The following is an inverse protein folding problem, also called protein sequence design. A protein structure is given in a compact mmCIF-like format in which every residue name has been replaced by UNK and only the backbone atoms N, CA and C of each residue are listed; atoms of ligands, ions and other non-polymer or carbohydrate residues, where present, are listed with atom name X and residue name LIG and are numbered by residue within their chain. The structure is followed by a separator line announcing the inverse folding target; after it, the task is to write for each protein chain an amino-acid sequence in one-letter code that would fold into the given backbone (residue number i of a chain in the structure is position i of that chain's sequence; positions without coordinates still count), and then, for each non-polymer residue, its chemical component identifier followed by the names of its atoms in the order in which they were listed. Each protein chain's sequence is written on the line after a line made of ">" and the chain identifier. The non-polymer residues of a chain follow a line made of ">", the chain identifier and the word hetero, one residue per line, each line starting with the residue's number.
data_IF_924109344990
#
_entry.id   IF_924109344990
#
_cell.length_a   1.000
_cell.length_b   1.000
_cell.length_c   1.000
_cell.angle_alpha   90.00
_cell.angle_beta   90.00
_cell.angle_gamma   90.00
#
_symmetry.space_group_name_H-M   'P 1'
#
loop_
_entity.id
_entity.type
_entity.pdbx_description
1 polymer ?
#
# COMPACT_ATOMS: atom_id res chain seq x y z
N UNK A 1 -27.23 2.31 6.51
CA UNK A 1 -27.22 4.08 7.72
C UNK A 1 -26.97 3.43 8.62
N UNK A 2 -26.94 3.76 10.03
CA UNK A 2 -26.26 3.55 11.38
C UNK A 2 -26.67 5.27 11.92
N UNK A 3 -25.71 5.31 13.60
CA UNK A 3 -25.90 6.19 14.09
C UNK A 3 -24.60 7.16 13.27
N UNK A 4 -24.71 7.98 13.17
CA UNK A 4 -23.91 9.26 12.56
C UNK A 4 -22.71 8.59 11.66
N UNK A 5 -23.27 7.89 10.66
CA UNK A 5 -22.85 7.90 9.46
C UNK A 5 -22.67 9.05 8.27
N UNK A 6 -21.44 9.04 7.91
CA UNK A 6 -20.84 10.08 6.78
C UNK A 6 -20.12 9.25 5.89
N UNK A 7 -21.27 9.76 4.64
CA UNK A 7 -20.98 9.51 2.94
C UNK A 7 -20.63 10.59 2.12
N UNK A 8 -19.34 11.05 1.84
CA UNK A 8 -19.38 12.37 1.13
C UNK A 8 -18.76 12.14 -0.18
N UNK A 9 -18.37 11.10 -0.68
CA UNK A 9 -18.00 10.85 -1.49
C UNK A 9 -18.95 10.75 -2.61
N UNK A 10 -18.69 10.47 -3.89
CA UNK A 10 -19.25 9.83 -4.87
C UNK A 10 -19.60 8.55 -5.24
N UNK A 11 -20.24 8.10 -5.24
CA UNK A 11 -20.22 6.55 -4.95
C UNK A 11 -19.58 5.83 -3.75
N UNK A 12 -19.86 6.39 -2.44
CA UNK A 12 -18.99 6.11 -1.48
C UNK A 12 -20.49 5.53 -0.60
N UNK A 13 -19.95 4.69 0.57
CA UNK A 13 -20.95 4.01 1.29
C UNK A 13 -20.55 4.28 2.65
N UNK A 14 -21.04 4.24 3.56
CA UNK A 14 -21.26 4.20 5.37
C UNK A 14 -22.32 3.24 5.99
N UNK A 15 -21.44 2.39 6.55
CA UNK A 15 -23.13 2.17 7.76
C UNK A 15 -22.18 1.48 8.73
N UNK A 16 -22.95 1.51 10.34
CA UNK A 16 -22.39 1.25 11.22
C UNK A 16 -22.77 2.08 12.47
N UNK A 17 -21.71 2.27 13.30
CA UNK A 17 -21.83 3.53 14.49
C UNK A 17 -20.49 4.35 14.00
N UNK A 18 -20.40 5.83 13.58
CA UNK A 18 -20.01 6.60 13.64
C UNK A 18 -18.63 6.45 12.07
N UNK A 19 -18.68 5.87 11.22
CA UNK A 19 -18.05 5.46 9.97
C UNK A 19 -18.16 6.62 8.93
N UNK A 20 -17.23 6.45 8.44
CA UNK A 20 -17.19 7.88 7.14
C UNK A 20 -16.20 7.01 6.26
N UNK A 21 -16.99 7.56 5.30
CA UNK A 21 -16.62 6.95 3.84
C UNK A 21 -16.75 8.96 2.84
N UNK A 22 -15.22 9.48 2.69
CA UNK A 22 -15.06 10.37 2.66
C UNK A 22 -14.58 10.69 1.39
N UNK A 23 -13.62 10.12 0.87
CA UNK A 23 -13.33 10.01 -0.97
C UNK A 23 -14.10 9.15 -1.91
N UNK A 24 -14.20 9.52 -2.87
CA UNK A 24 -15.11 8.53 -4.19
C UNK A 24 -14.63 7.52 -3.91
N UNK A 25 -15.83 6.86 -3.98
CA UNK A 25 -15.82 5.12 -4.33
C UNK A 25 -15.47 4.48 -3.30
N UNK A 26 -15.73 4.86 -2.13
CA UNK A 26 -15.43 4.65 -0.65
C UNK A 26 -16.08 3.55 0.00
N UNK A 27 -15.66 2.90 1.09
CA UNK A 27 -16.73 1.81 1.56
C UNK A 27 -15.74 1.96 3.13
N UNK A 28 -16.97 2.57 4.23
CA UNK A 28 -16.80 2.25 5.33
C UNK A 28 -18.01 1.40 6.67
N UNK A 29 -17.86 0.25 6.67
CA UNK A 29 -18.91 -0.38 7.17
C UNK A 29 -17.91 -1.00 8.32
N UNK A 30 -18.64 -0.76 10.08
CA UNK A 30 -18.76 -0.92 11.43
C UNK A 30 -18.74 0.08 11.83
N UNK A 31 -17.71 0.35 12.89
CA UNK A 31 -17.98 1.25 14.66
C UNK A 31 -16.38 1.95 14.24
N UNK A 32 -16.77 3.26 14.06
CA UNK A 32 -15.57 4.61 13.69
C UNK A 32 -14.37 3.86 12.60
N UNK A 33 -15.62 3.21 11.43
CA UNK A 33 -14.56 3.41 10.19
C UNK A 33 -14.29 4.56 9.85
N UNK A 34 -13.15 4.45 8.98
CA UNK A 34 -12.46 5.99 8.08
C UNK A 34 -12.13 5.99 6.84
N UNK A 35 -12.70 6.28 5.32
CA UNK A 35 -11.50 6.19 4.23
C UNK A 35 -12.08 7.42 3.48
N UNK A 36 -10.79 7.90 3.54
CA UNK A 36 -10.49 9.10 2.98
C UNK A 36 -9.49 9.13 1.70
N UNK A 37 -8.98 8.00 1.44
CA UNK A 37 -8.31 7.62 0.25
C UNK A 37 -9.07 6.77 -0.77
N UNK A 38 -8.85 7.62 -2.21
CA UNK A 38 -10.16 6.86 -3.56
C UNK A 38 -10.14 5.85 -3.44
N UNK A 39 -11.39 5.28 -3.86
CA UNK A 39 -11.57 3.32 -4.00
C UNK A 39 -10.84 2.55 -2.88
N UNK A 40 -11.01 3.14 -1.56
CA UNK A 40 -10.92 2.51 -0.24
C UNK A 40 -11.82 1.44 0.83
N UNK A 41 -11.39 0.54 1.52
CA UNK A 41 -12.87 0.41 2.13
C UNK A 41 -11.85 0.00 3.71
N UNK A 42 -12.72 0.22 4.49
CA UNK A 42 -12.40 -0.04 5.76
C UNK A 42 -13.67 -1.10 6.41
N UNK A 43 -13.06 -1.85 7.12
CA UNK A 43 -13.81 -2.51 7.64
C UNK A 43 -13.73 -3.15 8.89
N UNK A 44 -14.70 -3.15 9.77
CA UNK A 44 -14.70 -3.59 11.34
C UNK A 44 -14.78 -2.97 12.44
N UNK A 45 -13.61 -2.19 13.09
CA UNK A 45 -13.65 -1.56 14.01
C UNK A 45 -12.62 -0.44 14.52
N UNK A 46 -12.82 0.60 14.08
CA UNK A 46 -11.50 1.87 14.19
C UNK A 46 -11.00 1.33 13.03
N UNK A 47 -11.10 0.95 11.92
CA UNK A 47 -10.11 0.53 10.56
C UNK A 47 -10.31 1.69 9.58
N UNK A 48 -9.11 2.27 9.16
CA UNK A 48 -8.66 3.23 8.69
C UNK A 48 -7.91 2.73 7.17
N UNK A 49 -8.11 3.80 5.64
CA UNK A 49 -6.98 3.81 5.10
C UNK A 49 -6.06 4.57 5.11
N UNK A 50 -5.99 5.44 6.38
CA UNK A 50 -4.67 6.70 6.27
C UNK A 50 -4.51 7.11 5.59
N UNK A 51 -5.50 7.73 4.68
CA UNK A 51 -5.41 8.59 3.39
C UNK A 51 -5.35 7.73 1.73
N UNK A 52 -4.79 6.83 2.22
CA UNK A 52 -4.42 5.92 0.76
C UNK A 52 -5.13 5.33 0.07
N UNK A 53 -4.78 5.65 -1.10
CA UNK A 53 -6.30 5.06 -2.08
C UNK A 53 -5.69 3.43 -2.52
N UNK A 54 -6.99 3.09 -2.93
CA UNK A 54 -7.53 1.83 -3.65
C UNK A 54 -6.53 0.57 -2.03
N UNK A 55 -6.68 0.80 -0.50
CA UNK A 55 -6.31 -0.02 0.35
C UNK A 55 -7.64 -0.55 0.94
N UNK A 56 -7.75 -1.90 1.10
CA UNK A 56 -8.60 -2.79 1.93
C UNK A 56 -7.94 -2.60 3.54
N UNK A 57 -8.74 -1.88 4.15
CA UNK A 57 -8.12 -1.72 5.98
C UNK A 57 -8.96 -2.97 6.63
N UNK A 58 -8.65 -3.99 7.61
CA UNK A 58 -9.46 -4.47 8.43
C UNK A 58 -9.05 -4.26 10.28
N UNK A 59 -9.82 -4.02 11.03
CA UNK A 59 -9.09 -3.89 12.12
C UNK A 59 -10.45 -4.66 12.97
N UNK A 60 -10.36 -5.34 13.84
CA UNK A 60 -11.16 -6.18 14.76
C UNK A 60 -11.71 -5.37 16.16
N UNK A 61 -11.10 -4.12 16.52
CA UNK A 61 -11.14 -4.43 17.98
C UNK A 61 -10.63 -2.67 18.09
N UNK A 62 -10.79 -1.81 18.15
CA UNK A 62 -10.40 -0.64 18.65
C UNK A 62 -10.48 -0.39 20.33
N UNK A 63 -9.81 0.14 21.05
CA UNK A 63 -10.05 0.53 22.46
C UNK A 63 -10.76 1.45 22.49
N UNK A 64 -11.65 1.84 23.47
CA UNK A 64 -13.14 2.28 23.63
C UNK A 64 -12.45 4.09 23.91
N UNK A 65 -11.23 3.79 24.48
CA UNK A 65 -10.56 5.39 25.32
C UNK A 65 -9.87 6.52 24.62
N UNK A 66 -10.87 6.79 23.55
CA UNK A 66 -10.18 8.42 22.94
C UNK A 66 -9.03 8.10 21.76
N UNK A 67 -8.86 6.81 21.06
CA UNK A 67 -7.81 6.61 20.29
C UNK A 67 -8.50 6.48 18.89
N UNK A 68 -7.24 7.01 17.78
CA UNK A 68 -7.42 7.41 16.69
C UNK A 68 -7.61 5.67 16.24
N UNK A 69 -8.70 5.79 14.92
CA UNK A 69 -8.66 4.85 14.12
C UNK A 69 -7.18 4.51 13.60
N UNK A 70 -7.34 2.64 13.35
CA UNK A 70 -6.18 2.05 12.31
C UNK A 70 -4.78 1.96 13.12
N UNK A 71 -5.18 2.01 14.29
CA UNK A 71 -3.99 1.69 15.41
C UNK A 71 -3.44 0.82 15.71
N UNK A 72 -4.17 -0.94 15.14
CA UNK A 72 -3.68 -2.30 15.34
C UNK A 72 -5.07 -2.75 13.67
N UNK A 73 -4.33 -2.92 12.62
CA UNK A 73 -5.12 -3.54 11.40
C UNK A 73 -3.91 -4.08 10.74
N UNK A 74 -4.90 -4.82 10.10
CA UNK A 74 -4.55 -5.24 8.20
C UNK A 74 -4.78 -4.05 7.64
N UNK A 75 -3.83 -4.21 6.26
CA UNK A 75 -4.27 -3.34 5.47
C UNK A 75 -3.39 -4.02 4.04
N UNK A 76 -4.52 -4.13 2.93
CA UNK A 76 -3.72 -4.92 1.85
C UNK A 76 -3.86 -3.67 0.18
N UNK A 77 -2.82 -3.90 0.03
CA UNK A 77 -2.73 -2.48 -1.50
C UNK A 77 -2.23 -3.65 -2.32
N UNK A 78 -2.47 -3.29 -3.57
CA UNK A 78 -2.15 -3.41 -5.01
C UNK A 78 -1.29 -2.23 -5.45
N UNK A 79 0.15 -2.35 -5.89
CA UNK A 79 0.49 -1.20 -6.67
C UNK A 79 1.30 -1.96 -7.87
N UNK A 80 1.30 -0.69 -8.74
CA UNK A 80 2.11 -1.76 -10.15
C UNK A 80 3.21 -0.22 -11.01
N UNK A 81 3.11 -0.42 -12.08
CA UNK A 81 4.25 0.33 -12.86
C UNK A 81 4.29 -0.44 -14.08
N UNK A 82 4.27 0.40 -15.24
CA UNK A 82 5.41 0.40 -16.40
C UNK A 82 6.83 0.64 -16.74
N UNK A 83 7.42 -0.43 -16.60
CA UNK A 83 9.06 0.22 -16.83
C UNK A 83 9.61 0.39 -18.12
N UNK A 84 10.24 0.97 -19.14
CA UNK A 84 10.53 1.10 -20.26
C UNK A 84 11.76 0.83 -20.17
N UNK A 85 12.18 0.38 -20.61
CA UNK A 85 14.44 0.38 -20.61
C UNK A 85 14.57 -0.62 -19.24
N UNK A 86 15.63 0.12 -18.87
CA UNK A 86 16.29 -0.31 -17.55
C UNK A 86 16.23 1.22 -16.49
N UNK A 87 15.34 1.49 -17.00
CA UNK A 87 14.97 2.89 -15.96
C UNK A 87 14.22 2.58 -14.88
N UNK A 88 14.78 2.34 -13.62
CA UNK A 88 13.71 2.11 -12.07
C UNK A 88 12.73 3.32 -12.13
N UNK A 89 11.18 1.62 -11.87
CA UNK A 89 9.94 2.68 -11.90
C UNK A 89 9.50 2.47 -10.65
N UNK A 90 9.29 3.68 -9.77
CA UNK A 90 8.72 3.12 -9.07
C UNK A 90 7.43 2.70 -8.79
N UNK A 91 6.57 1.65 -8.51
CA UNK A 91 5.37 0.98 -8.32
C UNK A 91 4.20 1.70 -6.97
N UNK A 92 3.03 2.17 -7.68
CA UNK A 92 1.94 3.00 -7.22
C UNK A 92 0.60 2.61 -7.58
N UNK A 93 -0.28 2.68 -6.64
CA UNK A 93 -1.44 1.88 -6.89
C UNK A 93 -2.53 2.50 -8.13
N UNK A 94 -1.92 3.60 -8.82
CA UNK A 94 -2.29 4.12 -9.83
C UNK A 94 -1.44 4.37 -10.96
N UNK A 95 -0.61 3.41 -11.16
CA UNK A 95 0.34 3.37 -12.21
C UNK A 95 1.28 4.49 -12.46
N UNK A 96 1.16 5.27 -12.18
CA UNK A 96 1.37 6.49 -12.45
C UNK A 96 3.17 6.79 -12.47
N UNK A 97 3.40 7.82 -12.86
CA UNK A 97 4.97 8.33 -12.95
C UNK A 97 5.73 8.88 -11.53
N UNK A 98 4.37 9.18 -11.17
CA UNK A 98 5.06 10.33 -9.09
C UNK A 98 4.30 9.52 -8.26
N UNK A 99 5.29 9.04 -7.49
CA UNK A 99 4.96 8.78 -6.10
C UNK A 99 4.23 9.95 -5.45
N UNK A 100 3.38 9.19 -4.15
CA UNK A 100 2.99 10.26 -3.26
C UNK A 100 2.08 9.62 -2.12
N UNK A 101 2.24 10.24 -1.30
CA UNK A 101 1.44 9.50 0.02
C UNK A 101 0.35 8.76 -0.08
N UNK A 102 -0.39 9.05 -0.91
CA UNK A 102 -1.88 8.55 -1.25
C UNK A 102 -1.99 7.49 -2.28
N UNK A 103 -0.67 7.28 -2.91
CA UNK A 103 -0.60 6.10 -3.97
C UNK A 103 0.48 4.88 -3.59
N UNK A 104 0.85 5.30 -2.64
CA UNK A 104 2.08 4.22 -2.49
C UNK A 104 1.89 3.90 -0.80
N UNK A 105 2.60 2.97 -0.16
CA UNK A 105 1.97 2.41 0.80
C UNK A 105 2.53 3.15 2.05
N UNK A 106 2.42 4.71 2.45
CA UNK A 106 2.75 5.19 3.29
C UNK A 106 1.97 4.78 5.14
N UNK A 107 3.21 4.92 5.70
CA UNK A 107 2.83 4.95 7.42
C UNK A 107 2.09 6.07 7.85
N UNK A 108 1.40 6.55 8.90
CA UNK A 108 1.05 7.52 9.63
C UNK A 108 2.50 7.47 10.76
N UNK A 109 1.99 8.88 11.16
CA UNK A 109 3.10 9.35 12.39
C UNK A 109 3.15 8.29 13.31
N UNK A 110 4.25 7.73 14.20
CA UNK A 110 4.67 6.74 15.26
C UNK A 110 3.97 5.53 14.80
N UNK A 111 3.67 5.49 13.29
CA UNK A 111 3.57 3.67 13.03
C UNK A 111 5.07 2.82 12.54
N UNK A 112 4.61 1.63 13.07
CA UNK A 112 6.00 0.46 13.03
C UNK A 112 4.42 -0.62 12.00
N UNK A 113 5.37 -0.78 10.93
CA UNK A 113 4.53 -2.07 10.17
C UNK A 113 5.23 -3.03 9.96
N UNK A 114 4.78 -4.36 9.71
CA UNK A 114 4.78 -5.42 8.71
C UNK A 114 4.59 -5.46 7.61
N UNK A 115 4.97 -5.51 6.51
CA UNK A 115 4.85 -5.59 5.36
C UNK A 115 5.38 -6.77 4.05
N UNK A 116 4.46 -7.36 4.18
CA UNK A 116 4.92 -8.95 3.01
C UNK A 116 4.00 -8.45 1.74
N UNK A 117 5.17 -8.63 0.54
CA UNK A 117 5.41 -8.24 -0.73
C UNK A 117 5.06 -9.64 -2.16
N UNK A 118 4.75 -9.81 -2.71
CA UNK A 118 4.87 -10.41 -3.96
C UNK A 118 4.75 -9.51 -5.18
N UNK A 119 5.82 -9.88 -5.82
CA UNK A 119 5.60 -9.18 -7.34
C UNK A 119 5.79 -9.74 -8.22
N UNK A 120 4.90 -9.65 -9.52
CA UNK A 120 5.28 -10.04 -10.48
C UNK A 120 5.84 -9.24 -11.83
N UNK A 121 6.70 -9.19 -12.66
CA UNK A 121 6.83 -8.51 -13.74
C UNK A 121 7.03 -9.45 -15.15
N UNK A 122 6.42 -8.80 -16.03
CA UNK A 122 6.42 -9.71 -17.32
C UNK A 122 6.72 -8.28 -18.75
N UNK A 123 7.04 -9.05 -19.05
CA UNK A 123 6.67 -8.03 -21.29
C UNK A 123 5.88 -7.86 -21.56
N UNK A 124 5.53 -6.69 -21.55
CA UNK A 124 4.49 -6.47 -22.88
C UNK A 124 4.03 -7.56 -24.07
N UNK A 125 3.23 -7.82 -24.71
CA UNK A 125 3.45 -9.33 -25.86
C UNK A 125 3.64 -10.39 -25.26
N UNK A 126 3.93 -11.25 -26.49
CA UNK A 126 3.94 -12.88 -26.91
C UNK A 126 5.30 -13.49 -25.95
N UNK A 127 6.21 -12.47 -25.39
CA UNK A 127 7.56 -12.99 -25.11
C UNK A 127 7.11 -13.50 -23.62
N UNK A 128 7.91 -14.45 -23.41
CA UNK A 128 7.93 -15.37 -21.91
C UNK A 128 8.84 -15.40 -21.25
N UNK A 129 9.32 -13.53 -21.08
CA UNK A 129 10.10 -12.87 -20.08
C UNK A 129 9.33 -12.96 -19.33
N UNK A 130 9.48 -13.52 -18.05
CA UNK A 130 8.79 -12.87 -16.39
C UNK A 130 9.61 -13.03 -15.48
N UNK A 131 9.61 -12.62 -14.42
CA UNK A 131 9.87 -12.65 -12.93
C UNK A 131 8.95 -12.41 -11.61
N UNK A 132 9.33 -13.29 -10.56
CA UNK A 132 8.70 -13.45 -9.57
C UNK A 132 9.05 -13.05 -7.90
N UNK A 133 8.84 -12.37 -7.30
CA UNK A 133 9.85 -12.39 -6.52
C UNK A 133 8.72 -11.94 -5.43
N UNK A 134 9.30 -12.38 -3.79
CA UNK A 134 8.95 -12.09 -2.27
C UNK A 134 9.70 -11.25 -1.54
N UNK A 135 8.99 -10.63 -0.66
CA UNK A 135 10.34 -9.59 0.17
C UNK A 135 9.34 -9.66 1.70
N UNK A 136 9.59 -9.30 2.54
CA UNK A 136 9.21 -8.90 3.89
C UNK A 136 9.69 -7.61 4.29
N UNK A 137 8.86 -6.84 4.59
CA UNK A 137 9.58 -5.50 4.82
C UNK A 137 9.40 -5.12 6.17
N UNK A 138 10.35 -4.22 7.24
CA UNK A 138 9.94 -3.82 8.58
C UNK A 138 10.59 -2.51 8.71
N UNK A 139 9.09 -1.76 8.63
CA UNK A 139 8.67 -0.17 8.28
C UNK A 139 8.41 0.26 9.49
N UNK A 140 9.66 1.29 10.13
CA UNK A 140 8.91 2.03 10.86
C UNK A 140 8.89 3.76 10.62
N UNK A 141 8.35 4.73 11.42
CA UNK A 141 7.78 5.96 11.23
C UNK A 141 7.73 6.63 12.49
N UNK A 142 8.86 7.94 12.48
CA UNK A 142 8.45 8.75 13.88
C UNK A 142 6.99 9.50 13.67
N UNK A 143 7.57 10.67 13.75
CA UNK A 143 6.64 12.15 13.91
C UNK A 143 6.60 12.75 12.82
N UNK A 144 7.26 12.26 11.61
CA UNK A 144 7.26 12.80 10.14
C UNK A 144 7.43 12.37 9.31
N UNK A 145 7.49 12.50 7.90
CA UNK A 145 7.71 11.11 6.69
C UNK A 145 9.51 11.39 6.82
N UNK A 146 10.15 12.27 7.64
CA UNK A 146 11.46 11.90 7.12
C UNK A 146 12.14 11.47 7.89
N UNK A 147 11.46 10.83 8.92
CA UNK A 147 11.72 9.90 10.00
C UNK A 147 12.05 8.23 9.78
N UNK A 148 11.16 7.78 8.92
CA UNK A 148 11.00 6.50 7.92
C UNK A 148 11.83 5.71 7.70
N UNK A 149 11.99 4.99 8.50
CA UNK A 149 13.31 3.70 8.25
C UNK A 149 12.91 2.64 8.16
N UNK A 150 14.04 1.96 7.39
CA UNK A 150 13.34 -0.12 7.81
C UNK A 150 14.47 -0.09 8.66
N UNK A 151 13.57 -1.30 9.72
CA UNK A 151 14.27 -1.38 10.53
C UNK A 151 15.20 -2.63 10.31
N UNK A 152 14.82 -3.21 9.30
CA UNK A 152 15.98 -4.26 8.87
C UNK A 152 16.07 -4.41 7.23
N UNK A 153 17.10 -4.25 6.51
CA UNK A 153 17.79 -4.30 5.26
C UNK A 153 16.88 -5.35 4.47
N UNK A 154 15.69 -4.99 3.73
CA UNK A 154 15.03 -5.94 3.06
C UNK A 154 15.39 -6.04 1.49
N UNK A 155 15.53 -7.25 1.19
CA UNK A 155 16.05 -8.14 -0.10
C UNK A 155 15.41 -8.71 -0.46
N UNK A 156 14.60 -8.27 -1.44
CA UNK A 156 13.33 -9.34 -2.26
C UNK A 156 14.41 -10.83 -3.01
N UNK A 157 13.66 -11.92 -2.17
CA UNK A 157 13.97 -13.28 -2.72
C UNK A 157 13.05 -13.03 -4.90
N UNK A 158 14.31 -13.47 -5.52
CA UNK A 158 13.40 -13.99 -6.83
C UNK A 158 12.79 -15.73 -6.40
N UNK A 159 11.65 -15.59 -6.74
CA UNK A 159 11.40 -16.97 -6.63
C UNK A 159 11.23 -17.97 -8.07
N UNK A 160 11.33 -17.10 -9.54
CA UNK A 160 11.30 -17.33 -10.23
C UNK A 160 11.15 -16.62 -11.68
N UNK A 161 11.93 -17.08 -12.34
CA UNK A 161 12.01 -15.87 -13.78
C UNK A 161 12.25 -17.03 -14.80
N UNK A 162 12.06 -16.28 -15.86
CA UNK A 162 12.37 -16.97 -17.49
C UNK A 162 12.37 -15.91 -18.76
N UNK A 163 13.15 -16.20 -19.60
CA UNK A 163 13.78 -15.30 -20.57
C UNK A 163 14.75 -14.16 -19.72
N UNK A 164 14.63 -13.05 -20.11
CA UNK A 164 15.49 -11.98 -19.94
C UNK A 164 15.15 -11.43 -18.48
N UNK A 165 13.92 -12.73 -17.69
CA UNK A 165 13.34 -12.41 -16.49
C UNK A 165 14.46 -11.80 -15.39
N UNK A 166 15.70 -12.92 -15.38
CA UNK A 166 16.34 -13.42 -14.29
C UNK A 166 17.40 -12.17 -14.57
N UNK A 167 17.58 -11.27 -15.49
CA UNK A 167 18.59 -10.00 -15.11
C UNK A 167 17.55 -8.57 -14.61
N UNK A 168 16.19 -8.77 -14.35
CA UNK A 168 15.29 -7.79 -13.82
C UNK A 168 15.81 -7.81 -12.24
N UNK A 169 15.33 -6.26 -11.48
CA UNK A 169 16.01 -6.49 -10.59
C UNK A 169 14.53 -5.37 -9.61
N UNK A 170 14.20 -6.06 -8.54
CA UNK A 170 13.29 -5.73 -7.28
C UNK A 170 14.10 -5.01 -6.47
N UNK A 171 13.73 -3.68 -6.33
CA UNK A 171 14.31 -2.74 -4.85
C UNK A 171 13.14 -2.25 -4.03
N UNK A 172 12.93 -2.39 -2.68
CA UNK A 172 12.54 -2.43 -1.80
C UNK A 172 12.94 -1.27 -0.79
N UNK A 173 12.95 0.00 -0.37
CA UNK A 173 13.72 0.70 0.46
C UNK A 173 12.28 2.09 0.74
N UNK A 174 12.90 2.42 2.19
CA UNK A 174 11.94 3.29 3.22
C UNK A 174 11.93 4.38 1.78
N UNK A 175 11.10 5.15 1.47
CA UNK A 175 10.93 6.86 1.49
C UNK A 175 10.77 7.72 2.29
N UNK A 176 11.52 8.32 2.77
CA UNK A 176 11.52 9.42 3.70
C UNK A 176 10.87 10.74 3.34
N UNK A 177 10.52 11.02 2.02
CA UNK A 177 10.03 12.34 1.18
C UNK A 177 7.82 11.74 1.55
N UNK A 178 7.97 10.71 1.53
CA UNK A 178 6.79 10.63 1.99
C UNK A 178 6.21 10.19 2.69
N UNK A 179 7.00 9.19 3.93
CA UNK A 179 6.88 8.10 4.62
C UNK A 179 6.30 6.61 4.96
N UNK A 180 7.20 6.08 3.43
CA UNK A 180 6.56 4.94 2.71
C UNK A 180 7.32 4.14 2.85
N UNK A 181 6.37 2.77 2.22
CA UNK A 181 7.42 1.96 1.47
C UNK A 181 7.86 2.05 0.22
N UNK A 182 8.70 2.42 -0.23
CA UNK A 182 9.39 2.11 -2.10
C UNK A 182 9.57 1.37 -2.51
N UNK A 183 8.84 0.57 -3.62
CA UNK A 183 9.01 -0.59 -4.22
C UNK A 183 9.37 0.07 -5.78
N UNK A 184 10.58 -0.41 -6.48
CA UNK A 184 11.20 0.23 -7.37
C UNK A 184 11.35 -1.26 -8.35
N UNK A 185 10.94 -1.24 -9.75
CA UNK A 185 11.13 -2.18 -10.46
C UNK A 185 12.05 -1.93 -11.39
N UNK A 186 13.07 -2.80 -12.05
CA UNK A 186 14.28 -2.28 -13.14
C UNK A 186 13.88 -3.30 -14.04
N UNK A 187 13.50 -3.33 -15.38
CA UNK A 187 13.56 -3.89 -16.58
C UNK A 187 14.74 -4.07 -17.08
N UNK A 188 15.12 -4.43 -18.42
CA UNK A 188 15.93 -4.22 -19.52
C UNK A 188 16.19 -3.45 -20.64
N UNK A 189 17.15 -3.11 -21.09
CA UNK A 189 17.39 -1.77 -22.62
C UNK A 189 16.33 -2.68 -23.07
N UNK A 190 15.57 -1.82 -24.05
CA UNK A 190 14.83 -1.86 -25.08
C UNK A 190 13.47 -2.81 -24.99
N UNK A 191 13.10 -3.28 -23.71
CA UNK A 191 12.01 -4.40 -23.32
C UNK A 191 11.01 -3.36 -22.58
N UNK A 192 9.52 -3.23 -22.63
CA UNK A 192 8.56 -2.68 -21.82
C UNK A 192 8.04 -3.97 -20.83
N UNK A 193 8.34 -3.39 -19.57
CA UNK A 193 8.17 -4.75 -18.70
C UNK A 193 7.27 -4.03 -17.48
N UNK A 194 6.23 -4.63 -17.34
CA UNK A 194 5.05 -4.65 -16.49
C UNK A 194 4.65 -5.26 -15.24
N UNK A 195 4.84 -4.41 -14.10
CA UNK A 195 5.01 -4.67 -12.81
C UNK A 195 3.61 -4.63 -12.20
N UNK A 196 3.26 -5.61 -11.13
CA UNK A 196 2.03 -5.29 -10.33
C UNK A 196 2.62 -5.83 -9.35
N UNK A 197 2.34 -5.45 -7.89
CA UNK A 197 2.93 -6.05 -6.88
C UNK A 197 1.42 -6.18 -5.75
N UNK A 198 1.19 -6.99 -4.63
CA UNK A 198 0.42 -7.06 -3.72
C UNK A 198 1.16 -6.85 -1.96
N UNK A 199 0.71 -6.07 -1.70
CA UNK A 199 1.06 -6.08 -0.04
C UNK A 199 0.28 -6.23 0.33
N UNK A 200 0.69 -6.72 1.80
CA UNK A 200 -0.27 -7.31 3.04
C UNK A 200 0.44 -6.35 4.12
N UNK A 201 0.14 -5.65 4.68
CA UNK A 201 0.26 -4.95 6.15
C UNK A 201 -0.42 -5.43 7.18
N UNK A 202 0.59 -5.97 8.25
CA UNK A 202 0.19 -5.77 9.39
C UNK A 202 0.71 -4.07 10.13
N UNK A 203 -0.16 -3.36 10.66
CA UNK A 203 0.30 -2.30 11.91
C UNK A 203 -0.28 -1.89 12.48
N UNK A 204 0.70 -1.08 13.50
CA UNK A 204 0.66 -0.63 14.79
C UNK A 204 1.20 0.83 15.21
N UNK A 205 0.18 1.48 15.11
CA UNK A 205 0.50 2.54 15.75
C UNK A 205 0.60 3.26 17.39
N UNK A 206 1.76 3.81 17.51
CA UNK A 206 1.88 4.28 19.09
C UNK A 206 1.38 5.83 19.44
N UNK A 207 0.68 5.48 20.00
CA UNK A 207 -0.13 6.90 20.72
C UNK A 207 0.41 7.23 22.00
#
# INVERSE_FOLDING_TARGET
>A
GGVSCKADGEGSFASGAHSQALAHYTTAIGRKCLTSGVGSIALGSFSSDAGRSGVFAHSSYGYDAGYDEGIIQTARMSIRGDASGDTPKVLTVNGGSTASADNVYSLRNNQTATIKGRCIARTSGVSADYAIWEFTALLQRGNDASSTVMLVACTPTLLASGGDGSTWALAVTADNTYGALRVTGTGSTGKSVRWGCALDGFEVVNT
#
